data_IF_626869807364
#
_entry.id   IF_626869807364
#
_cell.length_a   1.000
_cell.length_b   1.000
_cell.length_c   1.000
_cell.angle_alpha   90.00
_cell.angle_beta   90.00
_cell.angle_gamma   90.00
#
_symmetry.space_group_name_H-M   'P 1'
#
loop_
_entity.id
_entity.type
_entity.pdbx_description
1 polymer ?
#
# COMPACT_ATOMS: atom_id res chain seq x y z
N UNK A 1 -8.81 -25.24 -9.03
CA UNK A 1 -8.21 -24.34 -9.17
C UNK A 1 -8.46 -23.20 -8.73
N UNK A 2 -7.39 -22.44 -7.51
CA UNK A 2 -7.10 -21.17 -6.90
C UNK A 2 -5.97 -20.84 -7.97
N UNK A 3 -6.65 -20.06 -8.35
CA UNK A 3 -5.74 -18.59 -9.20
C UNK A 3 -5.17 -17.94 -8.01
N UNK A 4 -3.59 -18.68 -7.99
CA UNK A 4 -2.44 -17.88 -7.46
C UNK A 4 -2.29 -16.88 -7.95
N UNK A 5 -2.86 -15.92 -7.91
CA UNK A 5 -2.90 -14.41 -7.71
C UNK A 5 -1.68 -13.38 -7.23
N UNK A 6 -0.57 -14.37 -7.76
CA UNK A 6 0.88 -13.93 -7.11
C UNK A 6 0.62 -12.54 -8.02
N UNK A 7 0.03 -10.79 -7.76
CA UNK A 7 -0.67 -9.93 -7.68
C UNK A 7 0.60 -9.64 -9.24
N UNK A 8 0.91 -10.12 -10.23
CA UNK A 8 2.62 -10.22 -11.33
C UNK A 8 2.91 -9.00 -10.53
N UNK A 9 3.81 -9.15 -9.41
CA UNK A 9 4.59 -8.68 -8.89
C UNK A 9 5.65 -8.54 -9.40
N UNK A 10 6.35 -7.17 -9.79
CA UNK A 10 7.55 -7.17 -11.00
C UNK A 10 8.78 -6.64 -9.86
N UNK A 11 8.66 -5.59 -9.13
CA UNK A 11 9.57 -5.65 -7.92
C UNK A 11 8.90 -5.17 -6.17
N UNK A 12 9.71 -4.74 -5.03
CA UNK A 12 9.34 -4.83 -3.67
C UNK A 12 10.85 -3.87 -3.99
N UNK A 13 10.70 -2.52 -3.17
CA UNK A 13 11.88 -2.24 -2.41
C UNK A 13 11.34 -1.72 -1.47
N UNK A 14 12.46 -1.96 -0.47
CA UNK A 14 12.44 -2.05 1.09
C UNK A 14 12.68 -0.86 1.90
N UNK A 15 12.84 0.03 2.78
CA UNK A 15 13.05 0.56 3.37
C UNK A 15 13.99 0.48 4.43
N UNK A 16 14.60 1.54 5.51
CA UNK A 16 15.70 1.25 6.29
C UNK A 16 15.49 0.29 7.57
N UNK A 17 14.21 -0.47 7.72
CA UNK A 17 14.02 -1.41 8.43
C UNK A 17 13.62 -2.54 7.84
N UNK A 18 13.77 -2.64 6.85
CA UNK A 18 13.54 -4.11 5.73
C UNK A 18 11.97 -4.59 5.56
N UNK A 19 11.34 -3.19 5.74
CA UNK A 19 10.08 -3.39 5.59
C UNK A 19 9.72 -3.14 3.95
N UNK A 20 8.43 -3.76 3.45
CA UNK A 20 8.35 -2.99 1.79
C UNK A 20 7.90 -1.93 1.72
N UNK A 21 8.75 -1.06 1.40
CA UNK A 21 8.24 0.46 0.84
C UNK A 21 7.17 0.45 0.04
N UNK A 22 7.67 0.08 -1.59
CA UNK A 22 6.45 -0.27 -2.52
C UNK A 22 6.86 -1.11 -3.70
N UNK A 23 5.73 -2.05 -3.76
CA UNK A 23 5.50 -2.71 -4.31
C UNK A 23 4.80 -2.61 -5.83
N UNK A 24 5.58 -2.67 -6.95
CA UNK A 24 5.05 -2.50 -8.38
C UNK A 24 4.91 -3.88 -9.19
N UNK A 25 3.85 -3.81 -9.56
CA UNK A 25 2.85 -5.04 -10.66
C UNK A 25 3.92 -4.89 -12.23
N UNK A 26 3.42 -5.90 -12.86
CA UNK A 26 3.67 -6.10 -14.00
C UNK A 26 2.75 -4.82 -15.13
N UNK A 27 1.49 -4.62 -14.68
CA UNK A 27 0.53 -3.96 -14.99
C UNK A 27 0.95 -2.40 -14.56
N UNK A 28 2.40 -2.13 -14.62
CA UNK A 28 2.68 -0.93 -13.76
C UNK A 28 2.01 0.02 -12.41
N UNK A 29 0.81 -0.76 -12.04
CA UNK A 29 0.21 -0.62 -10.81
C UNK A 29 0.67 -0.56 -9.44
N UNK A 30 0.87 0.01 -8.70
CA UNK A 30 1.78 0.18 -7.62
C UNK A 30 1.23 0.09 -6.41
N UNK A 31 1.84 -0.36 -5.48
CA UNK A 31 1.23 0.13 -3.68
C UNK A 31 2.07 0.76 -3.27
N UNK A 32 2.22 1.62 -2.37
CA UNK A 32 2.74 2.46 -1.62
C UNK A 32 2.47 2.34 -0.09
N UNK A 33 3.32 1.75 0.41
CA UNK A 33 3.23 1.59 2.05
C UNK A 33 3.99 3.04 2.68
N UNK A 34 3.74 3.44 3.95
CA UNK A 34 4.21 4.29 5.05
C UNK A 34 4.26 3.83 6.17
N UNK A 35 5.61 3.62 6.61
CA UNK A 35 5.39 3.17 8.05
C UNK A 35 6.14 4.60 9.22
N UNK A 36 5.49 4.14 10.32
CA UNK A 36 6.46 4.93 11.00
C UNK A 36 8.03 5.04 11.38
N UNK A 37 8.64 5.71 12.33
CA UNK A 37 10.07 5.36 12.28
C UNK A 37 10.32 4.15 12.96
N UNK A 38 9.02 3.53 14.02
CA UNK A 38 8.79 2.29 14.72
C UNK A 38 8.68 1.19 14.18
N UNK A 39 8.42 1.24 12.60
CA UNK A 39 8.20 0.14 11.72
C UNK A 39 6.44 -0.10 11.93
N UNK A 40 5.80 0.69 12.32
CA UNK A 40 4.41 0.91 12.02
C UNK A 40 3.65 1.19 11.10
N UNK A 41 2.96 0.57 10.61
CA UNK A 41 2.17 0.70 9.28
C UNK A 41 1.31 2.02 9.01
N UNK A 42 1.37 3.44 8.60
CA UNK A 42 0.72 3.95 8.76
C UNK A 42 -0.67 4.38 7.81
N UNK A 43 -0.33 3.74 6.26
CA UNK A 43 -1.39 4.00 5.59
C UNK A 43 -0.44 3.15 4.40
N UNK A 44 -1.62 2.45 3.50
CA UNK A 44 -0.86 2.48 2.33
C UNK A 44 -1.77 3.08 0.99
N UNK A 45 -1.38 3.01 -0.24
CA UNK A 45 -1.60 3.90 -1.47
C UNK A 45 -1.75 2.77 -2.25
N UNK A 46 -2.43 2.50 -2.90
CA UNK A 46 -2.57 1.95 -4.61
C UNK A 46 -2.52 2.75 -5.40
N UNK A 47 -1.79 2.48 -6.27
CA UNK A 47 -1.61 3.48 -7.66
C UNK A 47 -1.83 2.92 -8.80
N UNK A 48 -2.72 3.58 -9.98
CA UNK A 48 -2.31 2.79 -11.13
C UNK A 48 -1.14 3.14 -12.00
N UNK A 49 -0.65 2.58 -13.12
CA UNK A 49 0.17 3.14 -13.62
C UNK A 49 0.52 4.60 -14.47
N UNK A 50 -0.38 5.17 -13.98
CA UNK A 50 -0.71 6.82 -14.84
C UNK A 50 -0.20 7.66 -12.95
N UNK A 51 0.43 6.75 -12.19
CA UNK A 51 1.02 7.64 -11.17
C UNK A 51 -0.87 7.75 -10.48
N UNK A 52 -1.65 7.57 -10.59
CA UNK A 52 -3.29 8.12 -10.25
C UNK A 52 -3.44 7.36 -8.67
N UNK A 53 -3.65 7.64 -7.68
CA UNK A 53 -3.87 7.13 -6.51
C UNK A 53 -5.26 6.35 -6.86
N UNK A 54 -5.48 5.30 -6.81
CA UNK A 54 -7.17 4.45 -6.46
C UNK A 54 -7.51 4.12 -5.41
N UNK A 55 -6.78 4.30 -4.63
CA UNK A 55 -7.05 3.71 -3.26
C UNK A 55 -5.93 4.11 -2.37
N UNK A 56 -6.39 4.41 -0.95
CA UNK A 56 -5.95 5.01 0.03
C UNK A 56 -6.50 4.27 1.35
N UNK A 57 -5.93 3.65 2.26
CA UNK A 57 -6.26 3.20 3.54
C UNK A 57 -5.14 3.71 4.99
N UNK A 58 -5.45 4.31 5.33
CA UNK A 58 -5.06 5.07 6.41
C UNK A 58 -5.61 4.03 7.89
N UNK A 59 -4.09 3.57 8.63
CA UNK A 59 -3.68 2.74 9.82
C UNK A 59 -3.71 3.33 10.75
N UNK A 60 -3.52 4.81 10.85
CA UNK A 60 -3.41 5.43 12.25
C UNK A 60 -5.02 5.60 12.79
N UNK A 61 -4.48 5.52 14.34
CA UNK A 61 -5.10 4.88 15.39
C UNK A 61 -6.42 6.19 15.67
N UNK A 62 -7.28 6.59 14.07
CA UNK A 62 -8.30 7.43 14.68
C UNK A 62 -9.58 7.22 13.19
N UNK A 63 -9.67 6.10 12.99
CA UNK A 63 -10.95 5.97 12.15
C UNK A 63 -12.28 5.65 13.24
N UNK A 64 -12.48 6.48 14.18
CA UNK A 64 -13.62 6.56 14.68
C UNK A 64 -14.12 8.10 15.04
N UNK A 65 -14.54 8.77 13.84
CA UNK A 65 -15.88 9.62 13.78
C UNK A 65 -16.70 9.38 13.25
N UNK A 66 -18.03 8.51 13.25
CA UNK A 66 -19.12 8.52 12.79
C UNK A 66 -19.48 9.69 12.12
N UNK A 67 -20.00 10.13 11.03
CA UNK A 67 -20.76 11.25 10.68
C UNK A 67 -22.30 10.48 10.66
N UNK A 68 -22.66 10.58 11.63
CA UNK A 68 -23.82 11.09 11.49
C UNK A 68 -24.17 12.46 11.64
N UNK A 69 -24.69 13.18 10.72
CA UNK A 69 -25.69 14.53 10.78
C UNK A 69 -26.62 14.61 9.51
#
# INVERSE_FOLDING_TARGET
MTLDRNKDITAITYNHLNLPDKVTKSTGEYVKYTYDATGRKLSQGVYNASNVLQKKSDYAVSSFMRMIR
#
